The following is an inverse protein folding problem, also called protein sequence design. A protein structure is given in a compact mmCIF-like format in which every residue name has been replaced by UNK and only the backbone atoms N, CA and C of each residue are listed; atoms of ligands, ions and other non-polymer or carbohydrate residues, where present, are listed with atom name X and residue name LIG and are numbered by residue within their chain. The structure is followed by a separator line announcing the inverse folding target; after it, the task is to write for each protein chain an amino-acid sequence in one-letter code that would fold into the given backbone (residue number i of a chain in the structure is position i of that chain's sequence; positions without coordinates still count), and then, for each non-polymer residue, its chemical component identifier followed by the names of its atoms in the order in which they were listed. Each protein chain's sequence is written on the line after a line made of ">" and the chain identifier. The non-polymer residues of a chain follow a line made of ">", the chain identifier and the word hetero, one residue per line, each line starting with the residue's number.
data_IF_136856644642
#
_entry.id   IF_136856644642
#
_cell.length_a   1.000
_cell.length_b   1.000
_cell.length_c   1.000
_cell.angle_alpha   90.00
_cell.angle_beta   90.00
_cell.angle_gamma   90.00
#
_symmetry.space_group_name_H-M   'P 1'
#
loop_
_entity.id
_entity.type
_entity.pdbx_description
1 polymer ?
#
# COMPACT_ATOMS: atom_id res chain seq x y z
N UNK A 1 -0.40 -17.10 12.31
CA UNK A 1 -0.99 -16.02 10.84
C UNK A 1 -0.96 -14.66 10.74
N UNK A 2 -0.38 -14.47 9.43
CA UNK A 2 -0.39 -12.94 9.43
C UNK A 2 -1.71 -12.37 8.93
N UNK A 3 -1.86 -11.22 9.51
CA UNK A 3 -3.57 -10.84 9.11
C UNK A 3 -3.77 -9.48 8.06
N UNK A 4 -4.25 -9.65 7.19
CA UNK A 4 -5.21 -8.20 6.16
C UNK A 4 -5.75 -7.42 6.90
N UNK A 5 -5.71 -5.61 6.85
CA UNK A 5 -6.87 -5.01 7.16
C UNK A 5 -7.12 -4.11 5.80
N UNK A 6 -7.89 -4.14 4.93
CA UNK A 6 -8.16 -3.40 4.44
C UNK A 6 -8.95 -1.78 4.99
N UNK A 7 -8.14 -0.75 3.76
CA UNK A 7 -8.44 0.79 4.60
C UNK A 7 -8.77 1.53 3.43
N UNK A 8 -8.99 2.88 3.59
CA UNK A 8 -8.96 3.59 2.90
C UNK A 8 -7.81 4.48 2.99
N UNK A 9 -6.82 5.21 2.14
CA UNK A 9 -5.57 5.77 2.18
C UNK A 9 -5.70 6.90 3.15
N UNK A 10 -6.80 7.45 3.38
CA UNK A 10 -7.31 8.52 4.25
C UNK A 10 -7.09 8.16 5.69
N UNK A 11 -7.65 6.86 6.13
CA UNK A 11 -7.47 6.18 7.36
C UNK A 11 -5.89 5.86 8.32
N UNK A 12 -5.29 5.83 6.89
CA UNK A 12 -3.79 5.74 7.57
C UNK A 12 -2.96 6.75 8.70
N UNK A 13 -2.95 6.15 9.76
CA UNK A 13 -1.94 7.49 10.93
C UNK A 13 -0.35 8.28 10.26
N UNK A 14 0.03 8.64 11.01
CA UNK A 14 1.25 8.75 11.35
C UNK A 14 2.47 8.05 11.44
N UNK A 15 2.34 7.17 11.94
CA UNK A 15 3.06 5.81 11.75
C UNK A 15 3.53 4.88 10.72
N UNK A 16 2.11 4.42 10.45
CA UNK A 16 1.77 4.07 9.03
C UNK A 16 2.78 4.48 8.56
N UNK A 17 1.90 6.19 7.55
CA UNK A 17 2.78 6.53 6.41
C UNK A 17 4.63 6.44 6.86
N UNK A 18 4.88 6.87 7.56
CA UNK A 18 6.07 6.81 7.89
C UNK A 18 6.97 5.90 8.08
N UNK A 19 6.40 4.66 8.58
CA UNK A 19 6.71 2.76 8.20
C UNK A 19 7.09 2.90 6.43
N UNK A 20 5.71 3.11 5.68
CA UNK A 20 5.70 3.37 4.28
C UNK A 20 6.73 3.90 3.97
N UNK A 21 6.64 5.20 4.03
CA UNK A 21 7.93 5.81 3.40
C UNK A 21 9.64 5.68 3.67
N UNK A 22 9.82 4.97 4.78
CA UNK A 22 11.04 4.24 5.03
C UNK A 22 11.18 3.03 4.58
N UNK A 23 10.24 1.97 4.44
CA UNK A 23 10.97 1.03 3.96
C UNK A 23 10.58 0.88 2.06
N UNK A 24 10.12 1.82 1.67
CA UNK A 24 10.19 2.54 0.15
C UNK A 24 11.50 2.84 -0.03
N UNK A 25 12.40 3.60 1.06
CA UNK A 25 13.40 4.50 0.96
C UNK A 25 14.54 2.87 0.55
N UNK A 26 14.18 2.19 1.49
CA UNK A 26 15.17 1.07 1.88
C UNK A 26 15.22 -0.16 0.87
N UNK A 27 15.14 0.32 0.04
CA UNK A 27 14.33 -0.78 -1.13
C UNK A 27 14.48 0.05 -2.51
N UNK A 28 15.50 -0.23 -3.58
CA UNK A 28 15.62 0.64 -4.55
C UNK A 28 14.87 0.29 -5.91
N UNK A 29 14.35 -0.64 -6.42
CA UNK A 29 12.93 -1.09 -6.91
C UNK A 29 11.51 -0.37 -6.65
N UNK A 30 11.45 0.01 -5.57
CA UNK A 30 10.39 0.60 -5.29
C UNK A 30 10.34 2.43 -4.89
N UNK A 31 11.75 2.58 -6.01
CA UNK A 31 12.25 3.96 -5.56
C UNK A 31 11.09 5.22 -6.65
N UNK A 32 10.41 4.33 -7.83
CA UNK A 32 9.44 4.92 -8.55
C UNK A 32 8.13 5.74 -7.58
N UNK A 33 7.34 7.33 -7.75
CA UNK A 33 6.72 7.44 -6.96
C UNK A 33 5.30 7.08 -6.71
N UNK A 34 5.29 6.01 -7.61
CA UNK A 34 3.82 5.63 -7.16
C UNK A 34 3.90 4.88 -6.22
N UNK A 35 4.85 4.05 -5.71
CA UNK A 35 5.01 3.54 -4.60
C UNK A 35 5.06 4.08 -3.28
N UNK A 36 4.48 5.55 -2.99
CA UNK A 36 5.23 6.67 -2.10
C UNK A 36 3.55 6.58 -1.52
N UNK A 37 3.51 6.62 -0.13
CA UNK A 37 2.12 6.73 0.51
C UNK A 37 1.21 8.08 -0.12
N UNK A 38 2.02 9.20 -0.34
CA UNK A 38 1.48 10.34 -1.42
C UNK A 38 0.53 9.90 -2.55
N UNK A 39 1.21 9.66 -2.91
CA UNK A 39 0.82 8.80 -4.22
C UNK A 39 -1.05 7.95 -4.22
N UNK A 40 -0.59 6.89 -3.33
CA UNK A 40 -2.22 6.70 -2.69
C UNK A 40 -2.91 7.45 -2.14
N UNK A 41 -2.39 8.57 -1.35
CA UNK A 41 -3.27 9.46 -0.68
C UNK A 41 -4.01 10.47 -1.56
N UNK A 42 -3.16 10.69 -2.75
CA UNK A 42 -3.80 11.48 -3.97
C UNK A 42 -4.55 11.14 -4.78
N UNK A 43 -4.26 9.67 -5.08
CA UNK A 43 -5.53 9.21 -5.84
C UNK A 43 -6.58 8.66 -5.30
N UNK A 44 -6.52 8.30 -3.78
CA UNK A 44 -7.67 8.39 -3.03
C UNK A 44 -8.95 9.43 -2.48
N UNK A 45 -8.15 10.57 -2.49
CA UNK A 45 -9.03 11.66 -2.38
C UNK A 45 -9.77 12.46 -3.77
N UNK A 46 -9.85 11.04 -4.70
CA UNK A 46 -10.41 11.69 -5.79
C UNK A 46 -10.89 10.37 -6.09
N UNK A 47 -10.54 9.34 -5.88
CA UNK A 47 -11.32 8.14 -6.43
C UNK A 47 -11.80 7.54 -5.34
N UNK A 48 -12.93 6.70 -5.07
CA UNK A 48 -13.51 6.24 -3.76
C UNK A 48 -13.54 4.40 -3.80
N UNK A 49 -12.65 4.09 -4.76
CA UNK A 49 -12.53 2.71 -5.21
C UNK A 49 -10.85 2.41 -4.90
N UNK A 50 -10.43 2.99 -3.94
CA UNK A 50 -8.94 2.99 -3.83
C UNK A 50 -8.99 2.05 -2.61
N UNK A 51 -7.94 1.26 -2.05
CA UNK A 51 -7.66 0.80 -0.32
C UNK A 51 -6.64 0.41 -0.52
N UNK A 52 -5.95 0.09 0.70
CA UNK A 52 -4.99 -0.12 1.46
C UNK A 52 -4.74 -1.37 1.86
N UNK A 53 -4.00 -2.43 1.19
CA UNK A 53 -3.85 -4.00 2.09
C UNK A 53 -2.44 -3.60 2.86
N UNK A 54 -2.90 -3.88 4.55
CA UNK A 54 -2.09 -3.38 5.61
C UNK A 54 -1.95 -4.59 6.19
N UNK A 55 -0.72 -5.00 6.24
CA UNK A 55 -0.24 -6.88 6.52
C UNK A 55 0.25 -6.30 7.56
N UNK A 56 -0.15 -7.31 8.78
CA UNK A 56 0.21 -7.48 9.92
C UNK A 56 0.82 -8.79 10.64
N UNK A 57 1.84 -8.71 11.44
CA UNK A 57 2.21 -10.07 11.80
C UNK A 57 1.79 -10.52 13.02
N UNK A 58 1.58 -11.99 13.33
CA UNK A 58 0.86 -12.30 14.29
C UNK A 58 0.52 -11.61 15.67
N UNK A 59 2.03 -10.89 15.94
CA UNK A 59 1.74 -9.89 17.16
C UNK A 59 1.42 -8.73 16.81
N UNK A 60 0.62 -8.38 15.83
CA UNK A 60 0.07 -6.73 15.61
C UNK A 60 0.69 -5.78 14.73
N UNK A 61 2.42 -6.48 14.53
CA UNK A 61 3.45 -5.63 13.83
C UNK A 61 3.13 -5.30 12.80
N UNK A 62 3.26 -4.01 12.01
CA UNK A 62 3.34 -3.85 10.94
C UNK A 62 4.39 -4.80 9.74
N UNK A 63 4.01 -5.22 9.00
CA UNK A 63 4.46 -5.92 7.68
C UNK A 63 4.87 -5.05 6.31
N UNK A 64 3.70 -4.93 6.32
CA UNK A 64 3.63 -3.95 4.84
C UNK A 64 2.60 -3.50 4.30
N UNK A 65 2.44 -2.56 3.04
CA UNK A 65 1.64 -2.07 2.54
C UNK A 65 1.02 -2.38 0.94
N UNK A 66 -0.04 -2.50 0.51
CA UNK A 66 -0.27 -2.96 -0.63
C UNK A 66 -1.48 -1.97 -1.30
N UNK A 67 -1.19 -0.82 -1.61
CA UNK A 67 -2.30 -0.08 -2.69
C UNK A 67 -2.92 -0.45 -3.82
N UNK A 68 -4.08 -0.74 -3.53
CA UNK A 68 -5.04 -1.50 -4.78
C UNK A 68 -6.21 -0.47 -5.24
N UNK A 69 -6.93 -0.61 -6.14
CA UNK A 69 -7.69 0.23 -7.12
C UNK A 69 -8.71 -0.96 -7.13
N UNK A 70 -9.99 -0.92 -7.09
CA UNK A 70 -10.80 -1.92 -7.21
C UNK A 70 -12.13 -1.33 -7.98
N UNK A 71 -12.51 -0.86 -9.86
CA UNK A 71 -12.40 -0.50 -9.93
C UNK A 71 -14.44 -0.87 -10.46
N UNK A 72 -13.89 -2.45 -10.19
CA UNK A 72 -15.18 -3.50 -10.33
C UNK A 72 -15.48 -4.47 -9.81
N UNK A 73 -16.28 -4.99 -9.37
CA UNK A 73 -16.35 -6.08 -8.23
C UNK A 73 -15.36 -7.69 -7.63
N UNK A 74 -14.45 -7.71 -8.73
CA UNK A 74 -13.37 -9.01 -9.01
C UNK A 74 -11.82 -8.70 -9.74
N UNK A 75 -11.96 -7.19 -9.94
CA UNK A 75 -10.56 -6.82 -10.56
C UNK A 75 -9.78 -5.86 -9.48
N UNK A 76 -8.78 -5.90 -9.57
CA UNK A 76 -7.74 -5.05 -8.56
C UNK A 76 -6.62 -4.68 -9.71
N UNK A 77 -6.35 -3.37 -9.52
CA UNK A 77 -5.28 -3.05 -10.43
C UNK A 77 -4.11 -2.05 -9.61
N UNK A 78 -3.23 -1.17 -10.04
CA UNK A 78 -2.50 -0.03 -9.78
C UNK A 78 -3.11 0.65 -9.54
N UNK A 79 -3.04 1.30 -7.93
CA UNK A 79 -4.05 2.36 -7.49
C UNK A 79 -3.61 3.45 -8.69
N UNK A 80 -4.01 4.36 -9.05
CA UNK A 80 -3.85 5.48 -10.17
C UNK A 80 -3.91 4.79 -11.43
N UNK A 81 -4.50 3.55 -11.85
CA UNK A 81 -4.66 3.15 -13.03
C UNK A 81 -5.97 3.75 -14.05
N UNK A 82 -5.22 3.97 -15.30
CA UNK A 82 -3.71 3.89 -16.33
C UNK A 82 -2.57 4.67 -15.67
N UNK A 83 -3.05 5.77 -15.11
CA UNK A 83 -1.66 6.60 -15.17
C UNK A 83 -0.58 6.25 -14.15
N UNK A 84 -0.69 5.03 -13.69
CA UNK A 84 -0.19 3.73 -12.92
C UNK A 84 0.34 3.17 -13.38
N UNK A 85 0.95 2.30 -13.92
CA UNK A 85 1.49 1.08 -14.02
C UNK A 85 2.50 0.04 -13.35
N UNK A 86 2.48 0.83 -11.89
CA UNK A 86 3.42 0.13 -10.82
C UNK A 86 2.58 -0.81 -10.00
N UNK A 87 2.74 -1.55 -9.64
CA UNK A 87 1.71 -2.61 -8.38
C UNK A 87 3.33 -3.88 -7.55
N UNK A 88 3.15 -3.59 -6.55
CA UNK A 88 3.85 -4.20 -5.60
C UNK A 88 3.85 -3.93 -4.18
N UNK A 89 4.11 -5.01 -3.29
CA UNK A 89 4.10 -4.46 -1.56
C UNK A 89 4.97 -3.93 -1.53
N UNK A 90 4.83 -2.80 -0.50
CA UNK A 90 6.18 -2.41 0.57
C UNK A 90 6.31 -2.83 1.48
N UNK A 91 6.82 -3.23 1.73
CA UNK A 91 7.15 -3.51 3.34
C UNK A 91 8.27 -4.10 4.10
N UNK A 92 8.67 -4.13 4.95
CA UNK A 92 9.80 -4.25 5.97
C UNK A 92 10.83 -4.96 4.78
N UNK A 93 11.71 -5.57 5.16
CA UNK A 93 13.19 -6.29 4.68
C UNK A 93 12.44 -7.41 4.50
N UNK A 94 12.16 -8.05 5.77
CA UNK A 94 11.53 -9.40 6.31
C UNK A 94 10.43 -9.60 5.67
N UNK A 95 9.69 -8.80 5.10
CA UNK A 95 8.35 -9.25 3.87
C UNK A 95 8.34 -10.26 3.78
N UNK A 96 7.57 -11.44 3.91
CA UNK A 96 7.43 -12.87 3.00
C UNK A 96 5.96 -12.34 2.55
N UNK A 97 5.59 -12.52 1.70
CA UNK A 97 4.64 -13.24 1.43
C UNK A 97 3.88 -14.43 1.37
N UNK A 98 2.90 -14.60 2.03
CA UNK A 98 2.59 -15.74 2.69
C UNK A 98 2.31 -16.94 1.52
#
# INVERSE_FOLDING_TARGET
>A
MSRVELVRPDELGAEELRLWADWRRADADLASPYFSPLWASAVGRVRSDVRVAVFLKDNGRLAGFLPVQHPVRYVLQPAGGPLCDYQGAIGAPDLVPD
#
